data_IF_425109319641
#
_entry.id   IF_425109319641
#
_cell.length_a   1.000
_cell.length_b   1.000
_cell.length_c   1.000
_cell.angle_alpha   90.00
_cell.angle_beta   90.00
_cell.angle_gamma   90.00
#
_symmetry.space_group_name_H-M   'P 1'
#
loop_
_entity.id
_entity.type
_entity.pdbx_description
1 polymer ?
#
# COMPACT_ATOMS: atom_id res chain seq x y z
N UNK A 1 1.59 18.66 -10.77
CA UNK A 1 0.76 17.61 -10.75
C UNK A 1 0.24 17.86 -8.88
N UNK A 2 -1.17 16.82 -8.99
CA UNK A 2 -1.66 16.79 -7.50
C UNK A 2 -1.70 15.32 -6.76
N UNK A 3 -1.50 15.74 -5.35
CA UNK A 3 -1.10 14.54 -4.97
C UNK A 3 -2.52 13.60 -4.55
N UNK A 4 -2.70 12.66 -5.10
CA UNK A 4 -3.82 11.83 -4.97
C UNK A 4 -3.85 10.58 -3.25
N UNK A 5 -2.92 10.01 -3.47
CA UNK A 5 -2.60 9.03 -2.35
C UNK A 5 -1.33 9.25 -1.71
N UNK A 6 -1.42 8.95 -0.15
CA UNK A 6 -0.05 8.70 0.87
C UNK A 6 -0.18 7.41 1.52
N UNK A 7 1.02 7.02 1.53
CA UNK A 7 0.88 5.66 2.18
C UNK A 7 1.90 6.14 3.46
N UNK A 8 1.63 6.12 4.64
CA UNK A 8 2.62 6.34 5.87
C UNK A 8 2.70 5.04 6.39
N UNK A 9 3.78 4.42 6.34
CA UNK A 9 4.29 3.22 7.41
C UNK A 9 3.15 2.06 7.44
N UNK A 10 2.80 2.12 6.14
CA UNK A 10 1.35 0.33 5.87
C UNK A 10 2.13 -0.65 6.35
N UNK A 11 1.54 -1.19 7.05
CA UNK A 11 2.58 -2.86 7.15
C UNK A 11 1.48 -3.68 8.04
N UNK A 12 1.54 -4.90 7.96
CA UNK A 12 0.77 -5.89 8.39
C UNK A 12 1.83 -6.95 9.06
N UNK A 13 1.29 -7.35 10.31
CA UNK A 13 2.22 -8.11 11.02
C UNK A 13 3.18 -9.50 10.57
N UNK A 14 2.47 -9.86 9.97
CA UNK A 14 3.12 -10.69 9.21
C UNK A 14 3.55 -10.87 8.07
N UNK A 15 2.98 -10.31 7.00
CA UNK A 15 2.75 -9.98 5.58
C UNK A 15 3.05 -9.12 4.83
N UNK A 16 3.50 -7.74 5.75
CA UNK A 16 4.01 -6.40 4.95
C UNK A 16 4.87 -5.72 6.27
N UNK A 17 6.22 -6.14 5.71
CA UNK A 17 6.68 -4.82 6.42
C UNK A 17 6.79 -3.23 6.15
N UNK A 18 7.07 -2.53 6.88
CA UNK A 18 5.96 -0.85 6.63
C UNK A 18 6.47 -0.39 5.73
N UNK A 19 5.75 0.20 4.66
CA UNK A 19 5.44 0.51 3.39
C UNK A 19 5.37 2.59 3.15
N UNK A 20 6.25 3.24 2.94
CA UNK A 20 5.36 4.88 2.46
C UNK A 20 5.98 5.40 1.25
N UNK A 21 4.82 5.82 1.08
CA UNK A 21 5.12 6.57 -0.52
C UNK A 21 3.91 7.38 -1.13
N UNK A 22 3.98 7.58 -2.24
CA UNK A 22 3.17 8.47 -2.79
C UNK A 22 2.53 8.29 -4.11
N UNK A 23 1.22 8.42 -4.30
CA UNK A 23 0.78 8.45 -5.88
C UNK A 23 0.04 9.88 -6.05
N UNK A 24 0.08 10.45 -7.54
CA UNK A 24 0.34 11.48 -8.20
C UNK A 24 -1.23 11.17 -8.43
N UNK A 25 -2.31 12.14 -9.03
CA UNK A 25 -3.15 11.90 -9.69
C UNK A 25 -2.86 11.59 -11.30
N UNK A 26 -3.30 10.67 -11.60
CA UNK A 26 -3.10 10.35 -13.48
C UNK A 26 -2.13 9.46 -14.01
N UNK A 27 -1.22 9.38 -12.39
CA UNK A 27 0.30 8.31 -12.17
C UNK A 27 -0.01 6.49 -12.61
N UNK A 28 0.31 5.50 -13.01
CA UNK A 28 -0.32 4.68 -13.31
C UNK A 28 0.88 3.78 -12.85
N UNK A 29 0.84 2.71 -11.56
CA UNK A 29 1.97 2.58 -10.75
C UNK A 29 1.60 0.88 -11.03
N UNK A 30 2.88 0.40 -11.01
CA UNK A 30 2.84 -1.61 -11.03
C UNK A 30 3.27 -1.87 -9.85
N UNK A 31 2.02 -2.74 -8.94
CA UNK A 31 3.05 -3.81 -8.19
C UNK A 31 3.08 -4.88 -8.71
N UNK A 32 4.29 -5.27 -8.34
CA UNK A 32 5.41 -6.38 -9.08
C UNK A 32 6.41 -7.46 -7.32
N UNK A 33 5.85 -8.07 -7.70
CA UNK A 33 6.43 -9.67 -6.67
C UNK A 33 6.27 -10.90 -6.60
N UNK A 34 7.02 -11.80 -6.62
CA UNK A 34 5.91 -12.99 -6.38
C UNK A 34 4.67 -13.50 -5.40
N UNK A 35 4.85 -14.46 -5.71
CA UNK A 35 3.68 -14.98 -4.55
C UNK A 35 3.54 -15.04 -3.30
N UNK A 36 2.52 -14.68 -2.26
CA UNK A 36 3.03 -14.49 -1.26
C UNK A 36 3.82 -13.59 -0.63
N UNK A 37 4.12 -12.12 -1.51
CA UNK A 37 4.67 -10.79 -1.03
C UNK A 37 3.74 -9.88 -0.55
N UNK A 38 2.78 -10.13 -0.28
CA UNK A 38 2.33 -9.28 0.27
C UNK A 38 1.43 -8.15 -0.76
N UNK A 39 1.32 -8.66 -2.16
CA UNK A 39 0.61 -7.75 -3.07
C UNK A 39 -0.96 -7.59 -2.59
N UNK A 40 -1.24 -8.15 -2.73
CA UNK A 40 -3.06 -8.22 -2.04
C UNK A 40 -3.81 -8.17 -0.54
N UNK A 41 -2.56 -7.88 0.03
CA UNK A 41 -2.43 -7.42 1.60
C UNK A 41 -2.39 -5.92 1.55
N UNK A 42 -1.38 -5.06 0.55
CA UNK A 42 -1.27 -3.91 0.18
C UNK A 42 -2.30 -3.28 -0.49
N UNK A 43 -2.93 -4.60 -1.76
CA UNK A 43 -4.02 -3.41 -2.28
C UNK A 43 -5.47 -3.60 -0.98
N UNK A 44 -5.51 -4.35 -0.05
CA UNK A 44 -6.90 -4.83 0.54
C UNK A 44 -6.44 -3.35 1.85
N UNK A 45 -5.27 -2.68 1.90
CA UNK A 45 -4.81 -1.95 3.06
C UNK A 45 -5.35 -0.73 2.30
N UNK A 46 -4.37 -0.09 1.11
CA UNK A 46 -5.07 0.99 0.25
C UNK A 46 -6.45 1.18 0.03
N UNK A 47 -7.43 0.02 0.06
CA UNK A 47 -8.58 -0.15 -0.35
C UNK A 47 -9.54 0.42 0.47
N UNK A 48 -8.75 0.51 2.15
CA UNK A 48 -9.62 0.82 3.77
C UNK A 48 -10.16 -0.81 4.23
N UNK A 49 -10.09 -1.70 3.48
CA UNK A 49 -9.93 -2.82 3.39
C UNK A 49 -10.03 -3.55 4.94
N UNK A 50 -8.82 -3.00 5.83
CA UNK A 50 -8.30 -3.88 6.57
C UNK A 50 -8.06 -2.47 7.94
N UNK A 51 -8.78 -2.86 8.84
CA UNK A 51 -8.34 -2.08 10.17
C UNK A 51 -7.25 -2.54 10.91
N UNK A 52 -6.03 -2.42 10.24
CA UNK A 52 -4.67 -2.79 10.54
C UNK A 52 -3.84 -1.39 11.13
N UNK A 53 -3.34 -1.59 12.73
CA UNK A 53 -2.87 -0.05 12.75
C UNK A 53 -1.29 0.64 11.70
N UNK A 54 -2.03 1.78 11.08
CA UNK A 54 -0.91 2.34 10.38
C UNK A 54 -1.70 3.82 9.97
N UNK A 55 -1.26 4.90 10.29
CA UNK A 55 -1.36 5.90 10.30
C UNK A 55 -1.97 6.84 9.17
#
# INVERSE_FOLDING_TARGET
MSQLMQLKDVAESTRLGPLSGEVSAGEILHLVGPNGAGKSTLLARLAGGASGGGG
#
